data_IF_924405351677
#
_entry.id   IF_924405351677
#
_cell.length_a   1.000
_cell.length_b   1.000
_cell.length_c   1.000
_cell.angle_alpha   90.00
_cell.angle_beta   90.00
_cell.angle_gamma   90.00
#
_symmetry.space_group_name_H-M   'P 1'
#
loop_
_entity.id
_entity.type
_entity.pdbx_description
1 polymer ?
#
# COMPACT_ATOMS: atom_id res chain seq x y z
N UNK A 1 41.42 -23.42 -43.14
CA UNK A 1 40.76 -24.58 -41.88
C UNK A 1 39.50 -24.09 -41.40
N UNK A 2 38.28 -24.12 -41.98
CA UNK A 2 37.86 -25.61 -42.81
C UNK A 2 37.42 -26.13 -41.19
N UNK A 3 36.42 -26.81 -40.28
CA UNK A 3 35.40 -27.68 -41.44
C UNK A 3 33.41 -27.57 -40.79
N UNK A 4 33.03 -26.60 -41.46
CA UNK A 4 31.89 -26.50 -41.73
C UNK A 4 31.10 -28.01 -42.04
N UNK A 5 30.11 -29.01 -41.24
CA UNK A 5 29.06 -29.71 -41.40
C UNK A 5 27.74 -29.88 -41.61
N UNK A 6 27.26 -29.26 -42.28
CA UNK A 6 25.37 -29.12 -42.91
C UNK A 6 25.19 -30.56 -42.86
N UNK A 7 24.15 -31.49 -42.04
CA UNK A 7 23.92 -32.32 -42.79
C UNK A 7 22.10 -32.08 -43.81
N UNK A 8 22.08 -31.85 -44.70
CA UNK A 8 20.73 -31.69 -45.78
C UNK A 8 20.88 -32.93 -46.28
N UNK A 9 18.95 -32.98 -47.04
CA UNK A 9 18.66 -33.31 -47.81
C UNK A 9 17.31 -34.85 -47.26
N UNK A 10 16.22 -35.52 -47.62
CA UNK A 10 15.81 -34.07 -48.87
C UNK A 10 14.18 -35.02 -48.86
N UNK A 11 13.01 -33.93 -49.02
CA UNK A 11 11.74 -34.73 -49.65
C UNK A 11 10.13 -33.72 -49.63
N UNK A 12 10.07 -32.87 -50.32
CA UNK A 12 8.51 -32.45 -51.41
C UNK A 12 8.20 -33.66 -51.66
N UNK A 13 7.21 -34.24 -51.92
CA UNK A 13 6.00 -33.37 -52.57
C UNK A 13 4.75 -33.13 -52.14
N UNK A 14 4.43 -31.80 -52.19
CA UNK A 14 2.53 -31.61 -52.33
C UNK A 14 2.28 -32.57 -53.68
N UNK A 15 0.35 -32.23 -53.76
CA UNK A 15 -0.28 -31.41 -52.77
C UNK A 15 -1.54 -32.38 -53.16
N UNK A 16 -2.22 -32.17 -51.50
CA UNK A 16 -3.72 -32.93 -51.94
C UNK A 16 -5.04 -31.30 -50.98
N UNK A 17 -5.51 -30.80 -51.79
CA UNK A 17 -6.52 -29.81 -51.43
C UNK A 17 -7.99 -30.65 -51.23
N UNK A 18 -7.94 -30.56 -49.78
CA UNK A 18 -9.61 -31.50 -49.49
C UNK A 18 -9.90 -30.45 -48.09
N UNK A 19 -10.51 -29.54 -49.15
CA UNK A 19 -12.05 -28.86 -47.96
C UNK A 19 -12.84 -29.41 -47.32
N UNK A 20 -13.06 -28.94 -46.04
CA UNK A 20 -14.32 -29.35 -45.59
C UNK A 20 -14.62 -28.96 -44.00
N UNK A 21 -14.58 -28.34 -43.46
CA UNK A 21 -15.15 -28.04 -41.88
C UNK A 21 -16.27 -28.33 -41.97
N UNK A 22 -16.90 -29.12 -40.84
CA UNK A 22 -17.76 -28.35 -40.18
C UNK A 22 -17.72 -28.42 -38.32
N UNK A 23 -17.54 -27.34 -37.70
CA UNK A 23 -17.61 -27.28 -36.30
C UNK A 23 -18.43 -28.26 -35.68
N UNK A 24 -17.65 -28.73 -34.54
CA UNK A 24 -17.90 -29.35 -33.71
C UNK A 24 -17.70 -28.62 -32.44
N UNK A 25 -19.04 -27.60 -32.12
CA UNK A 25 -19.64 -27.10 -31.26
C UNK A 25 -19.65 -28.39 -29.90
N UNK A 26 -18.66 -28.15 -29.16
CA UNK A 26 -18.49 -28.77 -27.78
C UNK A 26 -19.47 -28.31 -26.71
N UNK A 27 -20.66 -28.50 -26.74
CA UNK A 27 -22.06 -28.35 -25.99
C UNK A 27 -21.79 -28.26 -24.54
N UNK A 28 -21.32 -27.29 -23.88
CA UNK A 28 -21.22 -27.20 -22.53
C UNK A 28 -22.56 -27.64 -21.96
N UNK A 29 -23.35 -28.17 -21.31
CA UNK A 29 -24.59 -28.35 -20.54
C UNK A 29 -24.14 -27.71 -19.59
N UNK A 30 -25.11 -26.80 -19.58
CA UNK A 30 -25.27 -25.96 -18.29
C UNK A 30 -26.30 -26.96 -16.51
N UNK A 31 -25.53 -27.29 -15.80
CA UNK A 31 -26.01 -28.01 -14.91
C UNK A 31 -27.03 -26.35 -14.18
N UNK A 32 -28.11 -27.06 -14.26
CA UNK A 32 -29.55 -26.12 -13.70
C UNK A 32 -29.36 -26.10 -12.13
N UNK A 33 -29.26 -25.32 -11.26
CA UNK A 33 -29.73 -25.06 -9.77
C UNK A 33 -30.65 -24.29 -9.84
N UNK A 34 -32.04 -24.74 -9.44
CA UNK A 34 -32.57 -23.45 -8.36
C UNK A 34 -32.77 -21.95 -8.55
N UNK A 35 -33.64 -21.37 -8.10
CA UNK A 35 -34.96 -19.95 -8.52
C UNK A 35 -34.05 -19.06 -7.56
N UNK A 36 -32.86 -18.17 -8.05
CA UNK A 36 -32.27 -16.77 -7.25
C UNK A 36 -31.78 -16.24 -8.08
N UNK A 37 -31.66 -15.02 -8.39
CA UNK A 37 -31.34 -14.26 -9.86
C UNK A 37 -30.21 -13.71 -9.32
N UNK A 38 -29.34 -14.40 -9.91
CA UNK A 38 -27.51 -13.28 -9.72
C UNK A 38 -27.78 -12.76 -10.81
N UNK A 39 -27.67 -11.70 -11.55
CA UNK A 39 -27.19 -11.00 -12.31
C UNK A 39 -25.99 -10.92 -12.10
N UNK A 40 -25.09 -12.26 -12.68
CA UNK A 40 -23.58 -11.96 -13.08
C UNK A 40 -23.39 -11.18 -14.61
N UNK A 41 -23.24 -9.85 -14.11
CA UNK A 41 -22.75 -8.97 -15.74
C UNK A 41 -21.87 -9.59 -16.05
N UNK A 42 -21.66 -10.06 -16.97
CA UNK A 42 -20.60 -10.75 -17.80
C UNK A 42 -19.64 -9.49 -18.15
N UNK A 43 -18.55 -9.30 -17.29
CA UNK A 43 -17.56 -8.09 -17.30
C UNK A 43 -16.78 -9.03 -18.28
N UNK A 44 -17.07 -8.20 -19.59
CA UNK A 44 -16.90 -8.79 -21.09
C UNK A 44 -14.82 -7.82 -20.47
N UNK A 45 -13.94 -8.76 -20.37
CA UNK A 45 -12.66 -8.49 -20.04
C UNK A 45 -12.40 -8.09 -21.52
N UNK A 46 -13.18 -6.62 -22.37
CA UNK A 46 -12.41 -6.17 -22.87
C UNK A 46 -11.50 -5.51 -22.73
N UNK A 47 -9.66 -4.99 -23.15
CA UNK A 47 -8.51 -3.94 -22.62
C UNK A 47 -9.46 -3.08 -22.03
N UNK A 48 -9.28 -2.61 -20.95
CA UNK A 48 -9.88 -1.77 -19.81
C UNK A 48 -8.67 -0.39 -21.08
N UNK A 49 -9.05 0.25 -21.52
CA UNK A 49 -8.52 1.50 -22.15
C UNK A 49 -8.33 2.20 -20.85
N UNK A 50 -7.13 2.27 -19.98
CA UNK A 50 -6.32 3.09 -19.33
C UNK A 50 -6.24 4.13 -19.89
N UNK A 51 -7.10 4.95 -19.41
CA UNK A 51 -7.10 6.37 -20.01
C UNK A 51 -5.34 7.42 -19.82
N UNK A 52 -4.98 7.90 -20.84
CA UNK A 52 -3.32 8.21 -20.91
C UNK A 52 -3.23 8.80 -19.44
N UNK A 53 -2.21 8.80 -18.81
CA UNK A 53 -1.73 9.47 -17.22
C UNK A 53 -1.41 10.75 -18.20
N UNK A 54 -1.56 11.83 -17.42
CA UNK A 54 -0.58 12.89 -17.22
C UNK A 54 0.17 13.33 -16.19
N UNK A 55 0.83 13.80 -16.33
CA UNK A 55 2.39 14.26 -14.87
C UNK A 55 2.14 15.43 -14.97
N UNK A 56 2.19 15.99 -13.51
CA UNK A 56 2.25 17.33 -13.14
C UNK A 56 3.31 17.46 -12.51
N UNK A 57 3.80 18.88 -12.07
CA UNK A 57 4.64 19.24 -10.98
C UNK A 57 4.90 18.32 -9.63
N UNK A 58 5.68 17.73 -9.51
CA UNK A 58 5.97 17.06 -7.88
C UNK A 58 5.11 15.69 -7.83
N UNK A 59 5.11 15.67 -9.20
CA UNK A 59 4.36 14.28 -9.28
C UNK A 59 3.03 13.68 -9.35
N UNK A 60 2.29 15.20 -9.47
CA UNK A 60 0.85 14.95 -9.03
C UNK A 60 0.52 14.05 -10.30
N UNK A 61 -0.62 13.00 -10.63
CA UNK A 61 -1.17 12.75 -11.87
C UNK A 61 -2.44 12.57 -11.74
N UNK A 62 -2.81 12.73 -13.27
CA UNK A 62 -4.54 12.63 -13.63
C UNK A 62 -4.48 12.01 -14.80
N UNK A 63 -5.77 11.68 -14.61
CA UNK A 63 -6.22 10.63 -16.27
C UNK A 63 -6.50 11.55 -17.09
N UNK A 64 -6.51 11.27 -18.24
CA UNK A 64 -6.98 12.11 -19.87
C UNK A 64 -8.50 12.65 -18.93
N UNK A 65 -9.09 12.17 -18.11
CA UNK A 65 -10.62 12.64 -18.40
C UNK A 65 -9.98 13.66 -16.99
N UNK A 66 -9.12 13.95 -16.87
CA UNK A 66 -9.11 14.99 -15.50
C UNK A 66 -9.37 14.75 -14.10
N UNK A 67 -9.39 13.17 -14.03
CA UNK A 67 -9.22 12.80 -12.63
C UNK A 67 -8.63 12.88 -11.84
N UNK A 68 -8.19 12.59 -10.68
CA UNK A 68 -6.99 12.65 -9.53
C UNK A 68 -6.16 11.16 -9.64
N UNK A 69 -5.24 10.94 -10.06
CA UNK A 69 -4.88 9.10 -9.95
C UNK A 69 -3.89 9.82 -8.32
N UNK A 70 -4.38 8.74 -7.69
CA UNK A 70 -4.18 8.65 -5.92
C UNK A 70 -2.60 7.98 -6.17
N UNK A 71 -1.64 8.55 -5.76
CA UNK A 71 -0.26 8.05 -5.96
C UNK A 71 0.56 8.04 -4.95
N UNK A 72 1.87 7.66 -4.23
CA UNK A 72 2.78 8.25 -3.12
C UNK A 72 3.05 9.45 -3.34
N UNK A 73 3.03 10.23 -4.43
CA UNK A 73 3.82 11.59 -5.03
C UNK A 73 2.61 12.79 -4.00
N UNK A 74 1.21 12.21 -4.33
CA UNK A 74 0.40 13.26 -3.82
C UNK A 74 0.14 13.18 -2.03
N UNK A 75 0.61 11.83 -1.29
CA UNK A 75 0.83 11.91 -0.40
C UNK A 75 2.44 12.83 0.07
N UNK A 76 3.38 12.42 -0.51
CA UNK A 76 4.55 12.96 -0.02
C UNK A 76 3.88 14.98 -0.09
N UNK A 77 3.57 15.10 -0.98
CA UNK A 77 2.99 16.77 -0.93
C UNK A 77 2.38 17.37 0.47
N UNK A 78 1.46 15.94 0.66
CA UNK A 78 0.69 16.29 1.79
C UNK A 78 1.15 16.31 2.78
N UNK A 79 2.32 15.46 3.09
CA UNK A 79 3.54 15.42 4.23
C UNK A 79 4.39 16.13 4.31
N UNK A 80 4.79 17.06 2.78
CA UNK A 80 6.05 17.80 2.81
C UNK A 80 4.99 19.47 3.60
N UNK A 81 3.64 19.60 3.19
CA UNK A 81 3.24 20.84 3.65
C UNK A 81 2.66 20.83 5.13
N UNK A 82 2.40 19.73 5.30
CA UNK A 82 1.65 19.50 6.69
C UNK A 82 3.11 19.17 8.00
N UNK A 83 4.22 18.72 7.53
CA UNK A 83 5.22 18.80 8.21
C UNK A 83 5.63 19.80 8.58
N UNK A 84 5.58 20.97 8.42
CA UNK A 84 5.79 22.20 8.51
C UNK A 84 4.95 23.10 10.06
N UNK A 85 3.95 21.64 10.57
CA UNK A 85 3.06 22.10 11.06
C UNK A 85 3.19 21.34 12.74
N UNK A 86 4.21 20.54 12.73
CA UNK A 86 4.60 19.81 14.11
C UNK A 86 4.86 20.70 15.58
N UNK A 87 4.38 21.54 15.02
CA UNK A 87 4.28 22.47 16.65
C UNK A 87 2.41 23.29 16.98
N UNK A 88 2.33 23.42 15.57
CA UNK A 88 0.80 24.25 15.94
C UNK A 88 0.25 23.25 13.78
N UNK A 89 -0.80 22.96 13.82
CA UNK A 89 -1.00 22.46 12.65
C UNK A 89 -1.84 23.59 12.22
N UNK A 90 -0.89 24.77 11.96
CA UNK A 90 -1.44 26.33 11.44
C UNK A 90 -2.15 26.34 10.23
N UNK A 91 -3.50 27.13 10.26
CA UNK A 91 -4.50 26.84 9.76
C UNK A 91 -3.38 27.67 8.18
N UNK A 92 -2.53 28.31 7.98
CA UNK A 92 -1.87 29.06 6.80
C UNK A 92 -1.54 27.78 6.39
N UNK A 93 -0.60 26.36 6.69
CA UNK A 93 -0.20 26.12 5.83
C UNK A 93 -1.28 24.91 5.21
N UNK A 94 -2.41 24.97 5.84
CA UNK A 94 -3.51 24.37 5.28
C UNK A 94 -3.30 24.95 4.09
N UNK A 95 -4.09 26.35 4.28
CA UNK A 95 -4.61 27.69 3.27
C UNK A 95 -3.42 27.41 1.90
N UNK A 96 -2.26 27.39 2.24
CA UNK A 96 -1.21 27.51 1.26
C UNK A 96 -1.07 25.84 0.25
N UNK A 97 -1.36 24.62 1.01
CA UNK A 97 -1.69 23.60 0.70
C UNK A 97 -2.93 23.96 -0.34
N UNK A 98 -3.96 24.36 -0.04
CA UNK A 98 -5.37 24.49 -0.73
C UNK A 98 -4.86 25.36 -2.23
N UNK A 99 -4.27 26.29 -2.47
CA UNK A 99 -3.69 27.13 -3.00
C UNK A 99 -2.57 26.39 -4.44
N UNK A 100 -1.99 25.62 -3.65
CA UNK A 100 -0.82 25.27 -4.45
C UNK A 100 -1.49 23.99 -5.30
N UNK A 101 -2.81 23.27 -4.48
CA UNK A 101 -3.52 21.63 -5.31
C UNK A 101 -4.19 23.03 -6.44
N UNK A 102 -4.44 24.20 -5.75
CA UNK A 102 -5.97 24.56 -6.83
C UNK A 102 -4.58 24.91 -8.37
N UNK A 103 -3.56 25.72 -7.82
CA UNK A 103 -3.05 25.78 -9.21
C UNK A 103 -2.02 24.72 -9.97
N UNK A 104 -2.19 23.57 -9.08
CA UNK A 104 -0.92 22.66 -9.88
C UNK A 104 -2.36 21.34 -10.56
N UNK A 105 -3.43 21.48 -10.27
CA UNK A 105 -4.82 20.83 -10.97
C UNK A 105 -6.10 20.85 -11.68
N UNK A 106 -6.20 20.53 -12.13
CA UNK A 106 -7.38 20.86 -13.55
C UNK A 106 -8.42 20.96 -11.90
N UNK A 107 -9.85 21.34 -12.87
CA UNK A 107 -11.00 21.40 -11.69
C UNK A 107 -11.60 20.25 -11.26
N UNK A 108 -11.70 19.19 -11.96
CA UNK A 108 -11.93 17.71 -11.28
C UNK A 108 -11.28 17.00 -10.25
N UNK A 109 -10.21 16.97 -10.91
CA UNK A 109 -8.65 16.55 -9.81
C UNK A 109 -8.51 17.22 -8.87
N UNK A 110 -8.61 18.77 -8.21
CA UNK A 110 -8.43 19.94 -7.27
C UNK A 110 -9.75 19.80 -6.07
N UNK A 111 -10.69 18.92 -6.81
CA UNK A 111 -12.06 18.50 -6.02
C UNK A 111 -11.82 17.33 -5.28
N UNK A 112 -11.35 16.28 -6.02
CA UNK A 112 -10.92 15.00 -5.49
C UNK A 112 -9.81 15.12 -4.69
N UNK A 113 -8.68 15.75 -4.90
CA UNK A 113 -7.63 15.96 -3.81
C UNK A 113 -8.13 16.90 -2.75
N UNK A 114 -8.86 17.78 -2.67
CA UNK A 114 -9.40 18.48 -1.19
C UNK A 114 -9.94 17.39 -0.71
N UNK A 115 -10.70 16.35 -1.06
CA UNK A 115 -11.87 15.79 -0.47
C UNK A 115 -10.72 14.26 0.38
N UNK A 116 -9.82 14.07 -0.53
CA UNK A 116 -9.18 13.45 0.26
C UNK A 116 -7.73 13.46 1.20
N UNK A 117 -7.63 15.29 0.74
CA UNK A 117 -6.79 16.22 2.13
C UNK A 117 -7.48 16.18 3.10
N UNK A 118 -9.05 16.16 3.33
CA UNK A 118 -9.49 16.48 4.45
C UNK A 118 -9.82 15.01 5.36
N UNK A 119 -9.58 13.97 4.19
CA UNK A 119 -9.90 12.54 5.33
C UNK A 119 -8.45 12.63 5.79
N UNK A 120 -7.64 12.95 5.12
CA UNK A 120 -6.59 12.96 5.56
C UNK A 120 -5.91 13.65 7.34
N UNK A 121 -6.23 14.89 7.13
CA UNK A 121 -6.54 15.89 8.09
C UNK A 121 -7.33 15.30 9.46
N UNK A 122 -8.39 14.96 8.99
CA UNK A 122 -9.18 13.68 10.08
C UNK A 122 -8.39 12.86 10.54
N UNK A 123 -7.42 12.20 9.50
CA UNK A 123 -6.48 10.64 10.11
C UNK A 123 -5.51 11.18 10.65
N UNK A 124 -4.93 12.14 10.46
CA UNK A 124 -3.47 12.69 11.45
C UNK A 124 -3.94 12.96 12.60
N UNK A 125 -5.07 13.66 12.88
CA UNK A 125 -6.03 13.95 14.34
C UNK A 125 -6.17 12.96 14.74
N UNK A 126 -6.80 11.84 14.71
CA UNK A 126 -7.03 10.43 14.78
C UNK A 126 -5.75 9.70 15.53
N UNK A 127 -4.50 9.39 14.18
CA UNK A 127 -3.38 8.71 15.00
C UNK A 127 -3.05 9.00 15.86
N UNK A 128 -2.71 10.89 15.75
CA UNK A 128 -2.29 11.44 17.20
C UNK A 128 -2.84 11.05 18.50
N UNK A 129 -4.18 10.81 18.42
CA UNK A 129 -5.09 10.28 19.29
C UNK A 129 -4.49 8.72 19.94
N UNK A 130 -4.67 7.91 18.74
CA UNK A 130 -4.01 6.63 19.16
C UNK A 130 -2.73 6.72 19.59
N UNK A 131 -1.96 7.46 19.45
CA UNK A 131 -0.26 7.49 19.80
C UNK A 131 -0.53 7.80 21.61
N UNK A 132 -1.33 9.08 21.57
CA UNK A 132 -1.43 9.68 23.12
C UNK A 132 -2.41 8.92 23.86
N UNK A 133 -2.88 7.73 23.25
CA UNK A 133 -3.87 6.79 24.29
C UNK A 133 -2.66 5.82 24.43
N UNK A 134 -2.12 5.35 23.33
CA UNK A 134 -0.40 3.85 23.54
C UNK A 134 0.02 4.65 24.59
N UNK A 135 0.75 5.68 24.68
CA UNK A 135 1.76 6.48 25.26
C UNK A 135 1.10 6.35 27.18
N UNK A 136 -0.07 6.44 27.01
CA UNK A 136 -0.30 6.10 28.46
C UNK A 136 -0.65 5.25 29.25
N UNK A 137 -1.12 4.08 27.86
CA UNK A 137 -1.47 2.56 28.54
C UNK A 137 -0.28 1.65 28.65
N UNK A 138 0.83 2.11 27.77
CA UNK A 138 2.20 1.42 27.92
C UNK A 138 2.99 1.80 29.48
N UNK A 139 3.38 0.73 30.35
CA UNK A 139 4.18 0.60 31.11
C UNK A 139 5.67 0.68 30.65
N UNK A 140 6.21 0.69 31.74
CA UNK A 140 7.97 0.20 31.35
C UNK A 140 7.98 -0.68 30.46
N UNK A 141 8.90 -0.52 29.51
CA UNK A 141 9.13 -1.53 28.45
C UNK A 141 9.91 -2.86 29.66
N UNK A 142 10.38 -2.01 30.54
CA UNK A 142 11.24 -3.07 31.48
C UNK A 142 10.69 -4.36 32.36
N UNK A 143 9.43 -4.45 32.48
CA UNK A 143 8.41 -5.02 33.54
C UNK A 143 7.65 -6.05 32.46
N UNK A 144 7.70 -6.11 30.64
CA UNK A 144 7.22 -7.09 29.88
C UNK A 144 7.91 -8.12 29.89
N UNK A 145 7.32 -9.07 29.60
CA UNK A 145 8.38 -10.60 28.78
C UNK A 145 7.93 -9.69 27.23
N UNK A 146 9.67 -9.97 26.67
CA UNK A 146 9.61 -9.77 25.36
C UNK A 146 8.39 -10.07 24.71
N UNK A 147 7.68 -11.49 24.33
CA UNK A 147 6.63 -11.82 23.75
C UNK A 147 5.45 -11.42 24.04
N UNK A 148 4.82 -10.36 25.16
CA UNK A 148 3.81 -9.80 25.32
C UNK A 148 4.22 -8.56 24.28
N UNK A 149 5.27 -7.66 24.92
CA UNK A 149 5.66 -6.56 23.79
C UNK A 149 5.85 -6.85 22.45
N UNK A 150 5.96 -8.26 22.21
CA UNK A 150 5.72 -7.93 20.50
C UNK A 150 4.44 -8.07 19.88
N UNK A 151 3.60 -8.63 20.80
CA UNK A 151 1.88 -8.79 20.63
C UNK A 151 1.46 -7.61 21.10
N UNK A 152 1.72 -6.71 21.72
CA UNK A 152 1.31 -5.59 21.84
C UNK A 152 1.42 -4.17 20.80
N UNK A 153 2.68 -4.86 20.06
CA UNK A 153 2.99 -3.86 18.93
C UNK A 153 2.68 -4.43 17.84
N UNK A 154 2.15 -6.06 17.20
CA UNK A 154 1.56 -6.01 16.23
C UNK A 154 0.06 -5.92 16.56
N UNK A 155 -0.93 -5.70 17.86
CA UNK A 155 -1.90 -5.50 17.99
C UNK A 155 -2.41 -3.51 17.78
N UNK A 156 -1.25 -3.30 17.67
CA UNK A 156 -1.11 -1.67 17.42
C UNK A 156 -0.98 -1.36 16.17
N UNK A 157 -0.27 -2.53 15.58
CA UNK A 157 -0.42 -1.69 13.87
C UNK A 157 -1.67 -2.32 13.37
N UNK A 158 -1.80 -3.42 14.12
CA UNK A 158 -3.61 -3.59 13.38
C UNK A 158 -4.60 -2.64 13.56
N UNK A 159 -4.37 -2.29 14.81
CA UNK A 159 -5.35 -1.03 15.25
C UNK A 159 -4.93 0.27 14.08
N UNK A 160 -4.09 0.40 13.51
CA UNK A 160 -3.51 1.69 12.49
C UNK A 160 -3.88 1.58 11.39
N UNK A 161 -3.66 -0.02 10.96
CA UNK A 161 -4.01 -0.55 9.67
C UNK A 161 -5.85 -0.05 9.20
N UNK A 162 -6.37 -0.53 10.67
CA UNK A 162 -8.38 -0.43 10.19
C UNK A 162 -8.34 1.42 10.15
N UNK A 163 -7.74 1.91 11.36
CA UNK A 163 -7.62 3.46 11.34
C UNK A 163 -7.97 4.22 9.79
N UNK A 164 -6.89 3.54 9.02
CA UNK A 164 -6.35 3.79 8.02
C UNK A 164 -7.20 3.92 7.18
N UNK A 165 -7.51 2.55 6.94
CA UNK A 165 -8.77 2.19 6.08
C UNK A 165 -10.14 2.70 6.19
N UNK A 166 -10.54 3.37 7.48
CA UNK A 166 -11.82 3.30 7.83
C UNK A 166 -11.79 5.03 7.50
N UNK A 167 -10.57 5.69 7.27
CA UNK A 167 -10.46 7.18 7.24
C UNK A 167 -10.37 7.61 5.66
N UNK A 168 -9.82 6.74 5.39
CA UNK A 168 -9.36 7.13 4.02
C UNK A 168 -9.68 6.27 3.02
N UNK A 169 -10.01 4.89 3.20
CA UNK A 169 -10.32 3.78 2.17
C UNK A 169 -9.57 3.17 1.54
N UNK A 170 -10.13 1.87 1.69
CA UNK A 170 -8.75 0.91 1.16
C UNK A 170 -7.92 1.21 -0.23
N UNK A 171 -8.65 2.35 -1.02
CA UNK A 171 -7.36 2.15 -1.64
C UNK A 171 -6.52 3.37 -1.49
N UNK A 172 -6.90 4.22 -0.97
CA UNK A 172 -5.96 5.12 -0.67
C UNK A 172 -5.26 4.62 0.43
N UNK A 173 -5.96 4.11 0.97
CA UNK A 173 -4.80 3.22 2.56
C UNK A 173 -3.59 2.47 2.26
N UNK A 174 -4.13 1.27 1.15
CA UNK A 174 -3.30 0.75 0.41
C UNK A 174 -2.59 1.21 -0.53
N UNK A 175 -2.49 1.97 -1.36
CA UNK A 175 -1.73 2.99 -2.24
C UNK A 175 -0.50 4.01 -1.39
N UNK A 176 -1.45 4.19 -0.10
CA UNK A 176 0.17 5.27 0.33
C UNK A 176 0.67 4.39 1.72
N UNK A 177 0.27 2.69 2.36
CA UNK A 177 0.40 2.89 3.61
C UNK A 177 0.95 1.48 3.41
N UNK A 178 0.69 0.81 1.89
CA UNK A 178 1.13 -0.69 1.62
C UNK A 178 2.07 -1.15 1.92
N UNK A 179 3.50 -0.47 1.65
CA UNK A 179 4.88 -0.19 2.07
C UNK A 179 5.12 -0.51 3.46
N UNK A 180 4.58 0.38 4.01
CA UNK A 180 5.03 0.26 5.22
C UNK A 180 4.43 -0.47 6.27
N UNK A 181 2.53 -0.92 5.85
CA UNK A 181 2.42 -1.91 6.24
C UNK A 181 3.14 -3.19 6.13
N UNK A 182 3.59 -3.76 5.00
CA UNK A 182 4.17 -4.52 4.58
C UNK A 182 5.11 -4.51 5.63
N UNK A 183 6.32 -4.14 5.79
CA UNK A 183 7.48 -3.67 6.62
C UNK A 183 7.10 -4.09 7.95
N UNK A 184 6.19 -3.21 8.63
CA UNK A 184 5.70 -3.44 10.00
C UNK A 184 5.37 -5.24 10.75
N UNK A 185 4.33 -5.84 9.26
CA UNK A 185 3.97 -7.31 9.38
C UNK A 185 5.34 -7.71 9.20
N UNK A 186 6.62 -7.75 8.52
CA UNK A 186 7.71 -8.38 8.53
C UNK A 186 8.61 -7.69 9.54
N UNK A 187 8.69 -6.99 10.03
CA UNK A 187 9.49 -6.74 11.70
C UNK A 187 8.89 -7.99 12.45
N UNK A 188 7.39 -7.84 12.64
CA UNK A 188 6.59 -8.65 14.00
C UNK A 188 6.87 -10.27 13.84
N UNK A 189 7.04 -10.41 12.28
CA UNK A 189 7.37 -11.76 12.40
C UNK A 189 8.96 -12.09 12.23
N UNK A 190 9.87 -11.32 12.21
CA UNK A 190 11.49 -11.44 12.44
C UNK A 190 11.07 -11.10 14.07
N UNK A 191 10.69 -10.75 14.98
CA UNK A 191 10.54 -10.98 16.26
C UNK A 191 10.25 -11.99 17.05
N UNK A 192 9.10 -12.37 16.32
CA UNK A 192 8.37 -13.54 16.61
C UNK A 192 8.93 -14.82 16.51
N UNK A 193 10.01 -14.66 15.11
CA UNK A 193 11.20 -15.91 14.69
C UNK A 193 12.84 -15.67 15.59
N UNK A 194 12.68 -14.49 16.35
CA UNK A 194 14.11 -14.57 17.10
C UNK A 194 15.38 -13.63 15.96
N UNK A 195 14.77 -13.35 14.99
CA UNK A 195 15.27 -12.74 14.07
C UNK A 195 15.55 -11.18 14.21
N UNK A 196 16.45 -10.31 13.11
CA UNK A 196 17.01 -8.96 13.64
C UNK A 196 15.61 -8.42 12.46
N UNK A 197 15.30 -7.16 13.34
CA UNK A 197 14.56 -6.20 12.39
C UNK A 197 14.77 -5.62 11.10
N UNK A 198 13.71 -5.72 10.84
CA UNK A 198 14.21 -4.57 8.87
C UNK A 198 14.46 -3.30 9.26
N UNK A 199 15.11 -2.74 9.08
CA UNK A 199 15.48 -1.13 9.08
C UNK A 199 14.18 -0.07 9.11
N UNK A 200 14.19 0.82 10.52
CA UNK A 200 13.07 1.35 9.88
C UNK A 200 13.19 2.25 8.76
N UNK A 201 12.17 3.21 8.69
CA UNK A 201 12.27 4.01 7.67
C UNK A 201 13.46 4.87 7.76
N UNK A 202 14.12 5.92 7.32
CA UNK A 202 14.73 6.60 7.28
C UNK A 202 14.36 8.42 7.99
N UNK A 203 12.85 8.52 7.98
CA UNK A 203 12.06 9.25 8.91
C UNK A 203 12.20 8.84 10.31
N UNK A 204 13.05 9.12 10.99
CA UNK A 204 13.89 8.55 12.28
C UNK A 204 12.83 8.70 13.61
N UNK A 205 11.73 9.74 13.47
CA UNK A 205 10.97 10.35 14.77
C UNK A 205 9.34 9.87 14.22
N UNK A 206 9.21 9.13 13.28
CA UNK A 206 7.68 8.87 13.20
C UNK A 206 7.13 7.77 12.67
N UNK A 207 8.32 7.04 12.27
CA UNK A 207 8.47 5.43 12.08
C UNK A 207 8.10 4.49 13.62
N UNK A 208 6.91 4.04 13.51
CA UNK A 208 6.76 2.98 15.12
C UNK A 208 7.77 1.80 15.24
N UNK A 209 8.38 1.41 13.84
CA UNK A 209 9.25 0.34 13.89
C UNK A 209 10.99 1.08 14.79
N UNK A 210 11.11 2.45 14.95
CA UNK A 210 11.93 3.11 15.52
C UNK A 210 11.43 3.16 16.74
N UNK A 211 10.68 3.09 17.69
CA UNK A 211 10.72 2.97 18.94
C UNK A 211 10.21 1.74 19.70
N UNK A 212 9.90 0.35 18.72
CA UNK A 212 9.70 -1.02 18.90
C UNK A 212 11.56 -1.16 18.92
N UNK A 213 12.27 -1.07 18.24
CA UNK A 213 13.97 -1.30 17.93
C UNK A 213 14.69 -0.72 19.17
N UNK A 214 14.51 0.77 19.61
CA UNK A 214 15.03 1.25 20.92
C UNK A 214 14.77 -0.28 21.92
N UNK A 215 13.33 -0.16 22.31
CA UNK A 215 12.73 -0.88 23.60
C UNK A 215 12.96 -2.04 23.93
N UNK A 216 13.07 -2.54 22.57
CA UNK A 216 13.91 -3.67 22.48
C UNK A 216 15.12 -4.40 22.81
N UNK A 217 15.97 -3.04 22.48
CA UNK A 217 17.36 -3.19 22.74
C UNK A 217 17.37 -3.10 24.30
N UNK A 218 16.91 -2.07 25.26
CA UNK A 218 16.62 -2.16 26.27
C UNK A 218 16.23 -3.38 27.21
N UNK A 219 15.26 -3.78 26.42
CA UNK A 219 14.58 -5.24 26.91
C UNK A 219 15.42 -5.92 27.26
N UNK A 220 16.46 -6.48 25.80
CA UNK A 220 17.05 -7.58 25.71
C UNK A 220 18.95 -7.20 26.74
N UNK A 221 18.87 -6.04 27.12
CA UNK A 221 19.96 -5.29 28.25
C UNK A 221 19.28 -5.71 29.72
N UNK A 222 18.45 -5.72 29.50
CA UNK A 222 17.49 -5.57 31.44
C UNK A 222 17.56 -7.35 31.28
N UNK A 223 17.41 -7.92 30.80
CA UNK A 223 17.31 -9.57 30.41
C UNK A 223 18.82 -10.01 30.70
N UNK A 224 19.84 -9.48 29.88
CA UNK A 224 21.13 -10.07 29.97
C UNK A 224 21.30 -9.48 31.42
N UNK A 225 21.39 -8.68 32.28
CA UNK A 225 21.33 -8.05 33.63
C UNK A 225 21.31 -9.11 34.69
N UNK A 226 19.65 -9.16 34.13
CA UNK A 226 19.00 -10.13 35.61
C UNK A 226 19.38 -11.52 35.74
N UNK A 227 20.26 -11.85 34.44
CA UNK A 227 20.76 -13.47 34.44
C UNK A 227 22.04 -13.91 35.17
N UNK A 228 23.01 -12.01 35.09
CA UNK A 228 24.04 -12.31 35.60
C UNK A 228 24.38 -12.25 36.86
N UNK A 229 23.43 -12.15 37.85
CA UNK A 229 23.28 -12.25 39.28
C UNK A 229 23.19 -13.74 39.86
#
# INVERSE_FOLDING_TARGET
>A
MSLLVILSFPGTPEPAVARLTPSRSVEIVPVRFGPGVFTSSSFNTGPASASPKITHSDGLVTTSDQRLVVNIALRKVFDDFLRDGMRDESPANVDRLYAYLKAALPAPAYSEAVKILDSYLTYTSAYNRLLSQRSATSGSPEELPVSAYIDEFDAWVSQLAALRESMLGADVAGTWFGEEQTRHRQAVAALRAGGAMPQPAEDVGKDPLHQVAENLHVLQQAGVMQRAR
#
